data_IF_823666149545
#
_entry.id   IF_823666149545
#
_cell.length_a   1.000
_cell.length_b   1.000
_cell.length_c   1.000
_cell.angle_alpha   90.00
_cell.angle_beta   90.00
_cell.angle_gamma   90.00
#
_symmetry.space_group_name_H-M   'P 1'
#
loop_
_entity.id
_entity.type
_entity.pdbx_description
1 polymer ?
#
# COMPACT_ATOMS: atom_id res chain seq x y z
N UNK A 1 14.76 -23.78 -3.98
CA UNK A 1 13.37 -24.10 -4.87
C UNK A 1 13.20 -22.69 -5.57
N UNK A 2 12.91 -22.63 -6.57
CA UNK A 2 11.87 -21.30 -7.93
C UNK A 2 10.81 -21.53 -8.46
N UNK A 3 10.17 -20.74 -8.42
CA UNK A 3 8.54 -20.47 -8.89
C UNK A 3 8.51 -19.01 -9.62
N UNK A 4 8.49 -19.51 -11.10
CA UNK A 4 8.21 -18.73 -12.32
C UNK A 4 6.75 -17.92 -12.53
N UNK A 5 5.94 -17.69 -12.24
CA UNK A 5 4.46 -16.83 -12.49
C UNK A 5 4.29 -16.87 -13.84
N UNK A 6 3.31 -16.89 -14.34
CA UNK A 6 2.77 -16.35 -15.42
C UNK A 6 1.25 -15.68 -14.66
N UNK A 7 0.72 -14.49 -15.88
CA UNK A 7 -0.80 -14.17 -15.77
C UNK A 7 -1.73 -14.79 -15.42
N UNK A 8 -1.52 -16.30 -16.23
CA UNK A 8 -2.71 -16.96 -15.86
C UNK A 8 -2.78 -17.51 -14.40
N UNK A 9 -1.73 -17.83 -14.01
CA UNK A 9 -1.39 -18.58 -12.10
C UNK A 9 -2.58 -17.53 -11.16
N UNK A 10 -2.17 -15.97 -11.92
CA UNK A 10 -2.43 -15.04 -10.67
C UNK A 10 -4.01 -14.86 -11.01
N UNK A 11 -4.66 -15.06 -12.57
CA UNK A 11 -6.02 -14.51 -12.15
C UNK A 11 -7.14 -15.26 -11.32
N UNK A 12 -6.73 -16.77 -11.30
CA UNK A 12 -7.48 -17.23 -10.09
C UNK A 12 -7.14 -17.10 -8.48
N UNK A 13 -6.62 -16.41 -8.63
CA UNK A 13 -6.02 -15.98 -6.83
C UNK A 13 -7.04 -15.22 -6.39
N UNK A 14 -6.98 -13.82 -7.68
CA UNK A 14 -7.65 -12.56 -7.54
C UNK A 14 -9.19 -12.71 -6.94
N UNK A 15 -10.09 -13.51 -7.35
CA UNK A 15 -11.56 -13.98 -6.79
C UNK A 15 -11.16 -15.11 -5.41
N UNK A 16 -9.97 -15.50 -4.64
CA UNK A 16 -9.53 -15.80 -3.47
C UNK A 16 -9.65 -15.02 -2.87
N UNK A 17 -8.75 -14.18 -3.21
CA UNK A 17 -8.18 -13.14 -2.07
C UNK A 17 -9.20 -12.20 -0.75
N UNK A 18 -10.29 -12.32 -1.18
CA UNK A 18 -11.20 -11.66 -0.30
C UNK A 18 -11.79 -12.83 0.64
N UNK A 19 -11.56 -14.46 0.41
CA UNK A 19 -12.16 -15.48 1.31
C UNK A 19 -10.57 -15.27 2.18
N UNK A 20 -9.56 -15.20 1.46
CA UNK A 20 -8.35 -15.31 2.78
C UNK A 20 -7.86 -14.14 3.73
N UNK A 21 -8.36 -12.79 3.35
CA UNK A 21 -8.12 -11.95 4.23
C UNK A 21 -9.31 -11.04 5.03
N UNK A 22 -11.04 -11.93 4.62
CA UNK A 22 -12.11 -11.40 5.31
C UNK A 22 -12.34 -9.99 4.74
N UNK A 23 -11.59 -9.59 3.91
CA UNK A 23 -11.67 -8.12 3.83
C UNK A 23 -11.36 -8.07 1.85
N UNK A 24 -12.17 -6.61 1.53
CA UNK A 24 -11.62 -5.82 0.49
C UNK A 24 -9.71 -6.23 0.57
N UNK A 25 -9.14 -6.53 0.19
CA UNK A 25 -7.80 -6.32 0.44
C UNK A 25 -7.04 -5.95 -1.24
N UNK A 26 -6.33 -5.04 -1.08
CA UNK A 26 -5.50 -4.24 -2.11
C UNK A 26 -4.04 -4.09 -2.13
N UNK A 27 -2.93 -5.17 -1.18
CA UNK A 27 -1.76 -4.78 -1.47
C UNK A 27 -1.40 -5.89 -2.33
N UNK A 28 -0.44 -5.19 -3.17
CA UNK A 28 0.40 -6.19 -4.35
C UNK A 28 1.07 -6.99 -4.06
N UNK A 29 1.85 -7.19 -2.50
CA UNK A 29 2.48 -8.43 -2.10
C UNK A 29 1.98 -9.66 -1.68
N UNK A 30 0.23 -9.59 -1.77
CA UNK A 30 -0.69 -10.59 -1.34
C UNK A 30 -0.67 -11.92 -2.03
N UNK A 31 -0.48 -11.47 -3.30
CA UNK A 31 -0.56 -12.47 -4.79
C UNK A 31 0.60 -13.13 -4.81
N UNK A 32 1.26 -12.56 -4.75
CA UNK A 32 3.12 -13.58 -4.73
C UNK A 32 3.27 -14.08 -3.58
N UNK A 33 3.05 -13.58 -2.27
CA UNK A 33 2.60 -14.30 -1.22
C UNK A 33 1.91 -15.47 -0.75
N UNK A 34 1.01 -15.18 -1.47
CA UNK A 34 0.11 -16.74 -1.13
C UNK A 34 0.60 -17.95 -2.57
N UNK A 35 1.27 -17.43 -3.71
CA UNK A 35 1.60 -18.10 -4.66
C UNK A 35 2.78 -19.22 -3.87
N UNK A 36 3.78 -18.07 -3.53
CA UNK A 36 4.97 -18.93 -2.97
C UNK A 36 4.74 -19.40 -1.72
N UNK A 37 3.87 -18.95 -0.83
CA UNK A 37 3.15 -19.90 0.42
C UNK A 37 3.19 -21.14 0.23
N UNK A 38 1.65 -21.56 -1.08
CA UNK A 38 0.97 -22.21 -1.54
C UNK A 38 2.22 -23.18 -1.65
N UNK A 39 3.57 -23.15 -2.89
CA UNK A 39 3.98 -23.85 -3.74
C UNK A 39 5.36 -24.53 -2.28
N UNK A 40 5.84 -23.80 -1.22
CA UNK A 40 6.58 -24.46 -0.31
C UNK A 40 5.68 -24.95 0.70
N UNK A 41 4.25 -25.11 0.79
CA UNK A 41 3.68 -25.63 1.17
C UNK A 41 4.14 -27.34 0.76
N UNK A 42 4.57 -27.90 -0.46
CA UNK A 42 4.52 -28.76 -0.91
C UNK A 42 6.20 -29.57 -0.03
N UNK A 43 7.03 -28.60 0.52
CA UNK A 43 8.02 -29.09 0.91
C UNK A 43 8.39 -28.79 2.23
N UNK A 44 8.19 -27.75 2.62
CA UNK A 44 7.85 -27.27 4.06
C UNK A 44 6.56 -27.18 5.03
N UNK A 45 6.88 -27.52 6.40
CA UNK A 45 6.02 -26.87 7.14
C UNK A 45 5.47 -25.97 7.67
N UNK A 46 6.44 -24.99 7.59
CA UNK A 46 6.93 -23.66 8.58
C UNK A 46 8.07 -23.24 7.52
N UNK A 47 7.67 -21.95 7.25
CA UNK A 47 8.93 -20.97 6.68
C UNK A 47 8.56 -19.48 7.67
N UNK A 48 9.84 -19.09 7.53
CA UNK A 48 10.20 -17.91 8.41
C UNK A 48 10.52 -16.76 7.25
N UNK A 49 8.81 -15.83 7.40
CA UNK A 49 8.92 -14.46 6.32
C UNK A 49 10.01 -13.63 7.30
N UNK A 50 10.44 -11.93 6.91
CA UNK A 50 11.30 -11.00 6.72
C UNK A 50 10.29 -9.84 6.99
N UNK A 51 8.85 -10.32 7.04
CA UNK A 51 7.78 -9.07 6.98
C UNK A 51 8.18 -8.01 8.43
N UNK A 52 8.08 -6.93 8.01
CA UNK A 52 8.22 -6.00 8.94
C UNK A 52 9.42 -5.15 9.17
N UNK A 53 10.42 -5.76 8.34
CA UNK A 53 12.07 -5.44 8.28
C UNK A 53 12.33 -3.85 8.05
N UNK A 54 11.44 -3.53 6.74
CA UNK A 54 11.62 -2.25 6.28
C UNK A 54 10.84 -0.93 7.41
N UNK A 55 9.80 -1.40 8.11
CA UNK A 55 9.33 -0.65 9.08
C UNK A 55 9.79 -0.63 9.84
N UNK A 56 10.90 -1.68 10.61
CA UNK A 56 12.03 -1.79 11.91
C UNK A 56 13.02 -0.97 11.69
N UNK A 57 13.52 -0.68 10.26
CA UNK A 57 14.77 -0.18 10.00
C UNK A 57 14.78 1.25 9.21
N UNK A 58 13.73 1.66 8.60
CA UNK A 58 13.52 2.92 7.87
C UNK A 58 13.43 2.51 6.14
N UNK A 59 13.68 1.06 6.10
CA UNK A 59 13.79 0.88 4.35
C UNK A 59 12.98 1.31 3.52
N UNK A 60 11.31 1.46 3.42
CA UNK A 60 10.58 1.88 2.72
C UNK A 60 11.56 3.27 2.05
N UNK A 61 11.19 3.75 0.79
CA UNK A 61 11.67 4.89 0.33
C UNK A 61 10.56 6.46 1.52
N UNK A 62 9.42 6.14 1.31
CA UNK A 62 8.89 6.91 2.39
C UNK A 62 9.34 7.68 3.51
N UNK A 63 9.96 6.99 4.22
CA UNK A 63 10.52 6.98 5.58
C UNK A 63 11.46 8.36 5.12
N UNK A 64 12.52 8.47 4.24
CA UNK A 64 13.59 9.24 4.00
C UNK A 64 12.88 10.30 3.15
N UNK A 65 11.56 10.15 2.78
CA UNK A 65 10.66 11.31 2.25
C UNK A 65 10.33 12.55 3.19
N UNK A 66 9.77 11.67 4.48
CA UNK A 66 8.65 12.30 5.40
C UNK A 66 10.06 12.60 6.55
N UNK A 67 11.53 12.40 6.54
CA UNK A 67 12.22 12.95 6.97
C UNK A 67 13.28 14.23 6.56
N UNK A 68 13.21 14.05 5.12
CA UNK A 68 13.91 15.51 4.56
C UNK A 68 12.59 16.10 4.39
N UNK A 69 11.23 16.14 4.65
CA UNK A 69 10.23 17.07 4.67
C UNK A 69 9.89 17.81 5.49
N UNK A 70 10.31 16.71 6.86
CA UNK A 70 10.10 16.89 8.45
C UNK A 70 11.42 18.48 9.04
N UNK A 71 12.94 18.34 7.98
CA UNK A 71 13.79 18.86 8.21
C UNK A 71 13.15 20.18 7.34
N UNK A 72 12.62 20.20 6.03
CA UNK A 72 11.89 21.53 5.71
C UNK A 72 11.07 22.13 6.51
N UNK A 73 10.13 21.56 6.30
CA UNK A 73 9.09 22.26 7.96
C UNK A 73 9.37 23.04 9.25
N UNK A 74 10.57 22.51 9.61
CA UNK A 74 11.68 22.81 11.39
C UNK A 74 12.32 24.32 10.55
N UNK A 75 12.47 24.59 9.17
CA UNK A 75 13.12 25.43 8.57
C UNK A 75 12.05 26.55 7.95
N UNK A 76 11.31 26.31 8.28
CA UNK A 76 10.10 27.48 7.11
C UNK A 76 9.14 28.20 8.07
N UNK A 77 8.47 28.73 8.35
CA UNK A 77 7.69 29.35 9.13
C UNK A 77 6.03 28.84 8.79
N UNK A 78 5.40 28.69 10.12
CA UNK A 78 4.21 27.94 9.49
C UNK A 78 3.11 28.18 8.62
N UNK A 79 3.29 29.33 8.30
CA UNK A 79 2.20 29.97 7.52
C UNK A 79 2.15 29.69 5.95
N UNK A 80 3.58 29.67 5.81
CA UNK A 80 4.02 29.14 4.19
C UNK A 80 4.04 27.90 4.27
N UNK A 81 3.89 27.02 4.93
CA UNK A 81 3.56 25.81 4.18
C UNK A 81 2.14 25.10 5.00
N UNK A 82 1.13 26.19 4.91
CA UNK A 82 -0.04 25.93 5.32
C UNK A 82 -0.74 25.78 3.67
N UNK A 83 -0.29 27.35 3.60
CA UNK A 83 -0.77 27.40 1.83
C UNK A 83 -0.47 27.14 1.32
N UNK A 84 0.86 26.61 1.08
CA UNK A 84 1.53 25.69 -0.33
C UNK A 84 1.14 24.24 0.28
N UNK A 85 0.58 23.53 1.04
CA UNK A 85 0.40 22.18 1.31
C UNK A 85 -1.22 22.17 0.76
N UNK A 86 -1.66 23.45 1.30
CA UNK A 86 -3.24 23.21 0.74
C UNK A 86 -3.50 23.43 -0.28
N UNK A 87 -2.95 24.35 -1.38
CA UNK A 87 -2.96 24.91 -3.06
C UNK A 87 -2.29 22.91 -3.75
N UNK A 88 -1.36 22.70 -3.47
CA UNK A 88 -0.59 21.31 -3.53
C UNK A 88 -1.85 19.93 -3.44
N UNK A 89 -2.69 19.95 -2.39
CA UNK A 89 -3.58 19.11 -2.01
C UNK A 89 -4.73 19.35 -2.86
N UNK A 90 -5.02 20.52 -3.26
CA UNK A 90 -6.19 20.86 -4.27
C UNK A 90 -6.41 20.49 -5.38
N UNK A 91 -4.60 20.31 -5.90
CA UNK A 91 -4.44 20.01 -7.39
C UNK A 91 -4.33 18.64 -7.28
N UNK A 92 -3.53 17.77 -6.24
CA UNK A 92 -3.03 16.54 -6.35
C UNK A 92 -3.69 15.24 -7.12
N UNK A 93 -3.80 14.43 -7.39
CA UNK A 93 -4.15 13.19 -8.69
C UNK A 93 -4.92 11.69 -7.41
N UNK A 94 -4.57 12.25 -5.88
CA UNK A 94 -4.99 11.26 -4.99
C UNK A 94 -6.89 11.74 -4.69
N UNK A 95 -6.97 13.07 -4.57
CA UNK A 95 -8.27 13.06 -4.44
C UNK A 95 -9.16 12.86 -5.57
N UNK A 96 -8.79 12.64 -7.25
CA UNK A 96 -10.14 12.64 -7.90
C UNK A 96 -9.50 11.06 -8.34
N UNK A 97 -8.96 10.55 -7.52
CA UNK A 97 -8.77 9.16 -7.79
C UNK A 97 -10.23 8.57 -6.44
N UNK A 98 -10.20 8.95 -5.41
CA UNK A 98 -11.18 8.98 -4.65
C UNK A 98 -12.73 9.05 -4.41
N UNK A 99 -12.83 10.31 -5.30
CA UNK A 99 -13.70 11.04 -5.57
C UNK A 99 -14.36 10.23 -7.19
N UNK A 100 -13.62 9.69 -7.45
CA UNK A 100 -14.27 8.71 -9.31
C UNK A 100 -14.46 7.47 -9.05
N UNK A 101 -13.75 6.54 -7.95
CA UNK A 101 -13.74 5.05 -8.04
C UNK A 101 -14.31 4.77 -6.57
N UNK A 102 -13.78 5.37 -5.64
CA UNK A 102 -14.65 5.17 -4.07
C UNK A 102 -16.25 4.42 -4.44
N UNK A 103 -16.91 5.91 -5.04
CA UNK A 103 -18.32 5.85 -4.93
C UNK A 103 -19.04 4.44 -6.11
N UNK A 104 -18.04 3.61 -6.97
CA UNK A 104 -17.91 2.92 -7.28
C UNK A 104 -18.51 1.46 -7.11
N UNK A 105 -17.49 1.65 -5.81
CA UNK A 105 -17.47 0.19 -5.17
C UNK A 105 -17.84 0.20 -3.47
N UNK A 106 -18.99 1.43 -3.21
CA UNK A 106 -19.70 1.02 -2.17
C UNK A 106 -19.00 1.94 -0.93
N UNK A 107 -17.51 2.63 -1.04
CA UNK A 107 -16.50 2.33 -0.17
C UNK A 107 -17.01 3.90 -0.13
N UNK A 108 -17.10 4.33 1.42
CA UNK A 108 -17.98 5.39 1.50
C UNK A 108 -16.40 6.52 1.81
N UNK A 109 -16.14 7.67 0.61
CA UNK A 109 -15.53 8.49 0.88
C UNK A 109 -14.78 8.90 1.94
N UNK A 110 -13.86 8.60 3.22
CA UNK A 110 -13.40 8.88 4.13
C UNK A 110 -12.32 10.52 3.98
N UNK A 111 -13.70 11.22 3.71
CA UNK A 111 -12.82 12.82 3.22
C UNK A 111 -14.11 13.43 4.01
N UNK A 112 -14.63 13.28 4.82
CA UNK A 112 -15.31 14.81 5.27
C UNK A 112 -14.28 14.63 6.89
N UNK A 113 -13.66 15.96 6.83
CA UNK A 113 -13.17 16.89 8.17
C UNK A 113 -12.49 16.18 9.25
N UNK A 114 -11.17 16.30 8.81
CA UNK A 114 -10.22 16.97 9.90
C UNK A 114 -9.42 17.81 9.24
#
# INVERSE_FOLDING_TARGET
HELICTPADVRPVIDQLPRMFDEPFADSSSIPTYLIAKYAREFVKVALSADGGDELFGGYRHYKRILSLARYKRALPAGLISETINALMRFSRVNRWVSVVAPKFGIAAVCDRT
#
